data_IF_740526641615
#
_entry.id   IF_740526641615
#
_cell.length_a   1.000
_cell.length_b   1.000
_cell.length_c   1.000
_cell.angle_alpha   90.00
_cell.angle_beta   90.00
_cell.angle_gamma   90.00
#
_symmetry.space_group_name_H-M   'P 1'
#
loop_
_entity.id
_entity.type
_entity.pdbx_description
1 polymer ?
#
# COMPACT_ATOMS: atom_id res chain seq x y z
N UNK A 1 43.50 14.56 -1.64
CA UNK A 1 42.14 15.21 -0.99
C UNK A 1 40.90 14.68 -2.14
N UNK A 2 40.97 13.79 -2.95
CA UNK A 2 40.39 13.41 -3.70
C UNK A 2 38.95 12.40 -3.72
N UNK A 3 39.68 11.43 -2.80
CA UNK A 3 38.48 10.64 -1.91
C UNK A 3 37.90 10.94 -1.15
N UNK A 4 37.97 12.25 0.04
CA UNK A 4 36.58 12.63 0.13
C UNK A 4 35.45 12.98 -0.82
N UNK A 5 35.99 13.71 -1.88
CA UNK A 5 35.08 13.81 -3.20
C UNK A 5 34.29 12.49 -3.34
N UNK A 6 34.96 11.71 -3.67
CA UNK A 6 34.25 10.55 -4.19
C UNK A 6 33.29 9.90 -3.45
N UNK A 7 33.76 9.94 -2.15
CA UNK A 7 32.62 9.16 -0.93
C UNK A 7 31.28 10.18 -0.86
N UNK A 8 31.65 11.39 -1.20
CA UNK A 8 30.17 12.42 -1.23
C UNK A 8 29.21 12.35 -1.93
N UNK A 9 30.28 12.17 -3.18
CA UNK A 9 29.24 11.97 -4.70
C UNK A 9 28.76 10.41 -4.56
N UNK A 10 29.32 9.66 -3.96
CA UNK A 10 28.58 8.09 -4.08
C UNK A 10 27.43 8.28 -2.70
N UNK A 11 27.91 9.24 -1.74
CA UNK A 11 26.62 9.05 -0.95
C UNK A 11 25.53 9.94 -1.42
N UNK A 12 25.83 11.07 -2.12
CA UNK A 12 24.53 11.45 -2.56
C UNK A 12 24.17 11.01 -3.55
N UNK A 13 24.65 10.16 -4.28
CA UNK A 13 24.16 9.39 -5.38
C UNK A 13 23.08 8.42 -4.93
N UNK A 14 22.88 8.05 -3.69
CA UNK A 14 22.43 6.69 -2.97
C UNK A 14 21.12 7.70 -2.33
N UNK A 15 21.42 9.01 -2.06
CA UNK A 15 19.98 9.25 -1.22
C UNK A 15 19.22 9.92 -2.65
N UNK A 16 19.73 10.44 -3.70
CA UNK A 16 18.92 10.49 -5.21
C UNK A 16 18.20 9.23 -4.92
N UNK A 17 19.02 8.25 -5.66
CA UNK A 17 18.72 7.10 -6.32
C UNK A 17 17.58 6.17 -4.92
N UNK A 18 17.40 6.60 -4.15
CA UNK A 18 16.48 6.26 -2.94
C UNK A 18 14.78 7.08 -3.31
N UNK A 19 15.29 8.64 -2.94
CA UNK A 19 14.48 9.48 -2.96
C UNK A 19 13.63 9.13 -4.59
N UNK A 20 14.23 8.88 -5.26
CA UNK A 20 13.37 8.43 -6.61
C UNK A 20 13.15 7.17 -6.92
N UNK A 21 13.15 6.87 -5.77
CA UNK A 21 12.63 5.30 -5.88
C UNK A 21 11.19 4.97 -4.84
N UNK A 22 11.51 6.07 -3.68
CA UNK A 22 10.50 6.00 -2.60
C UNK A 22 8.93 6.95 -3.67
N UNK A 23 9.54 8.12 -5.11
CA UNK A 23 8.73 8.55 -5.41
C UNK A 23 7.91 7.84 -6.47
N UNK A 24 8.82 6.78 -6.77
CA UNK A 24 8.16 5.73 -7.96
C UNK A 24 6.93 4.95 -7.46
N UNK A 25 7.33 4.22 -6.16
CA UNK A 25 6.61 3.12 -5.75
C UNK A 25 5.22 4.08 -4.93
N UNK A 26 5.57 5.48 -4.59
CA UNK A 26 4.42 6.44 -3.89
C UNK A 26 3.44 6.40 -4.71
N UNK A 27 3.37 6.39 -6.36
CA UNK A 27 2.78 6.93 -7.58
C UNK A 27 2.68 5.34 -8.62
N UNK A 28 2.90 4.43 -7.68
CA UNK A 28 2.73 2.86 -8.28
C UNK A 28 1.42 2.58 -8.55
N UNK A 29 1.00 1.86 -9.93
CA UNK A 29 0.15 1.73 -10.45
C UNK A 29 -0.25 0.28 -11.34
N UNK A 30 -0.84 -0.48 -10.69
CA UNK A 30 -0.84 -1.84 -11.44
C UNK A 30 -2.36 -2.89 -11.68
N UNK A 31 -2.01 -3.93 -12.40
CA UNK A 31 -3.42 -4.60 -12.43
C UNK A 31 -3.23 -5.74 -11.80
N UNK A 32 -4.06 -6.00 -11.22
CA UNK A 32 -3.98 -7.42 -10.37
C UNK A 32 -5.02 -8.63 -9.97
N UNK A 33 -4.61 -9.50 -9.18
CA UNK A 33 -5.95 -10.44 -8.96
C UNK A 33 -6.85 -9.98 -7.94
N UNK A 34 -6.74 -8.78 -7.48
CA UNK A 34 -7.76 -8.39 -6.42
C UNK A 34 -7.97 -7.22 -7.12
N UNK A 35 -8.30 -6.93 -8.80
CA UNK A 35 -8.13 -5.29 -9.32
C UNK A 35 -7.18 -4.27 -9.43
N UNK A 36 -7.75 -3.43 -9.85
CA UNK A 36 -6.90 -2.05 -10.11
C UNK A 36 -5.87 -1.47 -8.63
N UNK A 37 -4.65 -1.99 -8.42
CA UNK A 37 -4.21 -1.12 -7.54
C UNK A 37 -3.43 -0.25 -7.72
N UNK A 38 -3.82 0.93 -6.84
CA UNK A 38 -3.03 2.30 -6.96
C UNK A 38 -2.55 3.01 -5.65
N UNK A 39 -1.26 3.48 -5.29
CA UNK A 39 -0.75 4.20 -4.15
C UNK A 39 -1.37 5.70 -3.75
N UNK A 40 -1.40 5.55 -3.09
CA UNK A 40 -2.19 7.35 -2.01
C UNK A 40 -0.90 7.85 -1.93
N UNK A 41 -0.52 8.47 -2.95
CA UNK A 41 0.57 10.04 -2.81
C UNK A 41 0.73 10.23 -1.11
N UNK A 42 -0.25 10.67 -0.39
CA UNK A 42 -0.12 11.70 0.81
C UNK A 42 -0.06 10.60 1.72
N UNK A 43 -0.85 9.57 1.70
CA UNK A 43 -0.73 8.33 2.77
C UNK A 43 0.21 7.26 2.38
N UNK A 44 1.03 6.84 1.15
CA UNK A 44 0.82 5.73 1.13
C UNK A 44 0.91 4.71 0.73
N UNK A 45 -0.46 4.28 0.75
CA UNK A 45 -0.96 3.10 1.43
C UNK A 45 -1.92 3.05 0.04
N UNK A 46 -1.58 1.59 -0.02
CA UNK A 46 -2.31 0.72 -1.22
C UNK A 46 -3.94 0.79 -1.32
N UNK A 47 -4.51 1.90 -2.24
CA UNK A 47 -5.84 1.85 -2.73
C UNK A 47 -6.28 0.53 -3.55
N UNK A 48 -7.12 0.04 -3.16
CA UNK A 48 -7.85 -1.36 -4.44
C UNK A 48 -9.23 -1.20 -3.96
N UNK A 49 -9.58 -2.01 -5.01
CA UNK A 49 -10.92 -2.40 -4.93
C UNK A 49 -11.73 -3.20 -3.38
N UNK A 50 -13.24 -2.69 -2.88
CA UNK A 50 -13.10 -3.21 -1.75
C UNK A 50 -14.56 -3.69 -2.22
N UNK A 51 -14.65 -5.10 -2.40
CA UNK A 51 -15.39 -6.12 -2.36
C UNK A 51 -16.46 -6.47 -1.21
N UNK A 52 -18.19 -6.29 -1.27
CA UNK A 52 -19.09 -7.19 -0.82
C UNK A 52 -18.65 -8.47 -0.97
N UNK A 53 -18.87 -9.10 -0.36
CA UNK A 53 -18.68 -10.61 -0.28
C UNK A 53 -19.97 -11.46 0.30
N UNK A 54 -20.35 -12.79 -0.19
CA UNK A 54 -21.18 -14.07 0.35
C UNK A 54 -20.24 -15.24 0.43
N UNK A 55 -20.10 -15.76 1.37
CA UNK A 55 -19.53 -17.30 1.41
C UNK A 55 -21.19 -18.32 0.98
N UNK A 56 -20.61 -18.99 -0.39
CA UNK A 56 -21.56 -19.41 -0.91
C UNK A 56 -20.78 -21.00 -1.54
N UNK A 57 -21.70 -22.19 -1.08
CA UNK A 57 -21.62 -23.46 -1.30
C UNK A 57 -21.14 -23.97 -3.18
N UNK A 58 -20.16 -24.40 -3.69
CA UNK A 58 -19.75 -25.00 -4.51
C UNK A 58 -19.21 -26.04 -4.84
N UNK A 59 -19.16 -26.27 -6.12
CA UNK A 59 -18.73 -27.98 -6.01
C UNK A 59 -17.84 -28.55 -5.39
N UNK A 60 -16.58 -27.18 -4.69
CA UNK A 60 -14.81 -27.51 -4.55
C UNK A 60 -14.85 -27.41 -2.64
N UNK A 61 -16.12 -26.98 -2.43
CA UNK A 61 -16.51 -26.80 -1.12
C UNK A 61 -17.03 -25.12 -0.91
N UNK A 62 -16.59 -24.78 0.04
CA UNK A 62 -16.71 -22.80 0.63
C UNK A 62 -16.21 -22.00 -0.39
N UNK A 63 -16.93 -21.28 -0.74
CA UNK A 63 -16.50 -19.57 -1.56
C UNK A 63 -16.69 -18.56 -1.34
N UNK A 64 -16.10 -17.60 -1.42
CA UNK A 64 -16.45 -15.92 -1.29
C UNK A 64 -16.50 -15.49 -2.61
N UNK A 65 -17.92 -15.66 -3.09
CA UNK A 65 -18.26 -14.96 -3.88
C UNK A 65 -18.58 -13.22 -4.15
N UNK A 66 -18.61 -12.41 -5.10
CA UNK A 66 -18.34 -11.13 -4.84
C UNK A 66 -19.79 -10.56 -5.47
N UNK A 67 -20.31 -10.31 -4.64
CA UNK A 67 -21.58 -9.40 -4.62
C UNK A 67 -21.34 -7.69 -5.54
N UNK A 68 -20.77 -7.26 -4.85
CA UNK A 68 -20.60 -5.64 -5.43
C UNK A 68 -19.08 -5.31 -5.18
N UNK A 69 -18.34 -4.18 -5.72
CA UNK A 69 -17.63 -3.42 -5.52
C UNK A 69 -18.35 -1.77 -4.70
N UNK A 70 -17.71 -1.74 -3.39
CA UNK A 70 -18.02 -0.64 -2.37
C UNK A 70 -17.21 0.29 -2.79
N UNK A 71 -17.78 1.58 -2.08
CA UNK A 71 -16.90 2.98 -2.37
C UNK A 71 -15.67 2.57 -1.56
N UNK A 72 -14.31 3.49 -1.69
CA UNK A 72 -13.26 3.71 -1.12
C UNK A 72 -13.66 4.40 0.35
N UNK A 73 -14.60 3.89 1.14
CA UNK A 73 -14.27 5.09 2.52
C UNK A 73 -13.65 6.33 2.33
N UNK A 74 -14.60 7.63 2.45
CA UNK A 74 -13.63 8.46 2.80
C UNK A 74 -12.89 8.97 3.87
N UNK A 75 -11.61 10.01 3.84
CA UNK A 75 -11.04 9.94 4.97
C UNK A 75 -11.53 10.27 6.47
N UNK A 76 -11.76 9.74 7.03
CA UNK A 76 -12.41 10.46 8.17
C UNK A 76 -11.53 10.41 9.47
N UNK A 77 -10.92 11.31 9.83
CA UNK A 77 -10.28 11.80 11.01
C UNK A 77 -10.06 10.85 12.12
N UNK A 78 -10.98 10.60 12.55
CA UNK A 78 -11.94 9.61 13.88
C UNK A 78 -10.56 8.15 13.89
N UNK A 79 -10.72 7.64 12.07
CA UNK A 79 -10.52 6.35 11.39
C UNK A 79 -8.92 6.56 11.47
N UNK A 80 -8.43 7.84 11.84
CA UNK A 80 -6.99 8.16 11.55
C UNK A 80 -6.13 7.27 12.62
N UNK A 81 -6.59 7.16 13.72
CA UNK A 81 -5.83 6.53 14.96
C UNK A 81 -5.51 4.81 14.65
N UNK A 82 -6.73 4.68 14.19
CA UNK A 82 -7.46 2.97 13.56
C UNK A 82 -6.41 2.21 11.85
N UNK A 83 -6.42 3.35 11.75
CA UNK A 83 -5.14 3.16 9.97
C UNK A 83 -4.20 2.47 10.65
N UNK A 84 -4.10 1.06 10.01
CA UNK A 84 -2.75 -0.14 9.78
C UNK A 84 -2.21 0.64 8.92
N UNK A 85 -1.09 1.63 9.22
CA UNK A 85 -0.41 2.00 8.81
C UNK A 85 1.04 2.35 9.79
N UNK A 86 2.16 2.11 9.57
CA UNK A 86 3.57 2.46 10.20
C UNK A 86 3.62 3.85 10.67
N UNK A 87 2.59 4.03 11.34
CA UNK A 87 2.68 5.37 12.29
C UNK A 87 3.25 5.20 13.95
N UNK A 88 2.96 3.92 14.28
CA UNK A 88 3.38 3.94 15.84
C UNK A 88 4.19 2.69 15.87
N UNK A 89 4.81 1.57 15.29
CA UNK A 89 5.76 0.74 15.14
C UNK A 89 5.11 -0.01 16.24
N UNK A 90 3.91 -0.54 16.20
CA UNK A 90 2.97 -1.79 16.79
C UNK A 90 2.00 -2.57 15.55
N UNK A 91 2.58 -3.66 15.04
CA UNK A 91 1.51 -4.36 14.15
C UNK A 91 0.37 -4.98 15.20
N UNK A 92 -0.78 -3.89 14.00
CA UNK A 92 -1.82 -4.58 14.81
C UNK A 92 -2.14 -5.95 14.48
N UNK A 93 -1.89 -6.79 14.86
CA UNK A 93 -2.29 -8.32 14.38
C UNK A 93 -3.54 -9.46 14.13
N UNK A 94 -3.91 -8.09 13.76
CA UNK A 94 -5.60 -8.97 13.75
C UNK A 94 -6.10 -8.22 12.30
N UNK A 95 -5.47 -7.27 11.63
CA UNK A 95 -5.60 -7.09 10.02
C UNK A 95 -4.97 -6.61 9.27
N UNK A 96 -3.73 -8.04 9.24
CA UNK A 96 -3.12 -8.27 7.99
C UNK A 96 -3.82 -9.10 6.70
N UNK A 97 -4.19 -8.75 6.06
CA UNK A 97 -4.18 -9.77 5.18
C UNK A 97 -3.34 -9.97 4.00
#
# INVERSE_FOLDING_TARGET
MAWKCLLKTAGRRRVEQLDELLDALGRATFDGPRGRVTMDPATRSAVSPIYLREVRSTPRGLANAVLAELPHPADDERLAAVRTSVLSGWQNAYLSI
#
